data_IF_327399860453
#
_entry.id   IF_327399860453
#
_cell.length_a   1.000
_cell.length_b   1.000
_cell.length_c   1.000
_cell.angle_alpha   90.00
_cell.angle_beta   90.00
_cell.angle_gamma   90.00
#
_symmetry.space_group_name_H-M   'P 1'
#
loop_
_entity.id
_entity.type
_entity.pdbx_description
1 polymer ?
#
# COMPACT_ATOMS: atom_id res chain seq x y z
N UNK A 1 -21.02 12.08 -8.37
CA UNK A 1 -20.90 12.81 -9.65
C UNK A 1 -19.02 13.54 -8.92
N UNK A 2 -18.54 13.94 -9.29
CA UNK A 2 -17.11 15.44 -8.95
C UNK A 2 -17.40 16.72 -8.64
N UNK A 3 -17.72 16.95 -7.41
CA UNK A 3 -17.52 18.43 -7.73
C UNK A 3 -16.76 19.47 -8.53
N UNK A 4 -15.58 18.69 -8.76
CA UNK A 4 -15.11 19.75 -9.75
C UNK A 4 -15.06 19.77 -11.13
N UNK A 5 -15.69 19.14 -11.91
CA UNK A 5 -15.83 18.61 -12.79
C UNK A 5 -17.32 17.93 -13.43
N UNK A 6 -18.08 17.81 -12.68
CA UNK A 6 -19.57 17.30 -12.92
C UNK A 6 -19.45 15.33 -13.19
N UNK A 7 -18.05 15.17 -13.14
CA UNK A 7 -17.99 13.83 -13.74
C UNK A 7 -18.71 12.80 -12.84
N UNK A 8 -19.73 11.52 -13.49
CA UNK A 8 -19.80 10.62 -12.75
C UNK A 8 -18.79 9.61 -12.03
N UNK A 9 -18.89 9.68 -10.98
CA UNK A 9 -17.69 8.64 -10.11
C UNK A 9 -18.19 7.25 -10.01
N UNK A 10 -19.60 7.29 -9.91
CA UNK A 10 -20.28 5.69 -9.42
C UNK A 10 -21.51 5.85 -9.37
N UNK A 11 -22.65 5.00 -9.26
CA UNK A 11 -23.67 4.53 -8.82
C UNK A 11 -23.47 3.94 -7.50
N UNK A 12 -24.60 4.33 -6.68
CA UNK A 12 -24.67 3.37 -5.19
C UNK A 12 -25.83 2.84 -5.16
N UNK A 13 -26.44 1.49 -5.43
CA UNK A 13 -27.56 0.70 -5.59
C UNK A 13 -28.25 0.79 -4.42
N UNK A 14 -29.50 1.22 -4.15
CA UNK A 14 -30.60 1.33 -3.05
C UNK A 14 -31.44 0.83 -2.89
N UNK A 15 -32.20 0.18 -1.71
CA UNK A 15 -32.98 -0.67 -2.21
C UNK A 15 -34.42 0.52 -2.22
N UNK A 16 -35.51 -0.46 -3.51
CA UNK A 16 -36.49 0.44 -3.61
C UNK A 16 -37.59 0.91 -2.19
N UNK A 17 -37.33 0.06 -1.34
CA UNK A 17 -38.25 0.57 0.16
C UNK A 17 -37.09 2.43 0.88
N UNK A 18 -36.28 2.49 -0.06
CA UNK A 18 -35.48 3.17 0.59
C UNK A 18 -36.52 4.84 0.26
N UNK A 19 -36.75 5.17 1.56
CA UNK A 19 -37.95 6.96 1.45
C UNK A 19 -36.93 8.14 2.40
N UNK A 20 -35.63 7.61 2.65
CA UNK A 20 -34.73 9.10 3.06
C UNK A 20 -33.19 8.66 2.62
N UNK A 21 -32.14 9.78 2.54
CA UNK A 21 -30.69 9.15 2.10
C UNK A 21 -30.30 10.66 2.84
N UNK A 22 -29.28 10.55 3.60
CA UNK A 22 -28.39 11.64 4.16
C UNK A 22 -27.22 11.07 3.91
N UNK A 23 -25.74 12.26 3.77
CA UNK A 23 -24.45 11.92 3.27
C UNK A 23 -24.11 12.58 4.39
N UNK A 24 -22.88 12.25 5.37
CA UNK A 24 -22.08 12.48 6.04
C UNK A 24 -21.29 13.82 5.65
N UNK A 25 -21.24 14.75 6.56
CA UNK A 25 -20.24 15.81 5.86
C UNK A 25 -19.38 15.76 5.05
N UNK A 26 -18.55 14.96 5.63
CA UNK A 26 -17.29 14.53 4.71
C UNK A 26 -17.74 13.54 3.41
N UNK A 27 -18.64 13.52 2.88
CA UNK A 27 -19.13 12.35 1.74
C UNK A 27 -18.46 11.01 2.23
N UNK A 28 -17.85 10.46 3.71
CA UNK A 28 -17.33 9.10 3.77
C UNK A 28 -18.66 8.13 4.18
N UNK A 29 -20.08 8.85 4.33
CA UNK A 29 -20.85 7.56 4.66
C UNK A 29 -22.11 8.69 4.18
N UNK A 30 -23.19 7.12 3.42
CA UNK A 30 -24.55 7.51 2.92
C UNK A 30 -25.53 6.77 4.34
N UNK A 31 -26.17 7.34 4.82
CA UNK A 31 -27.46 6.83 5.49
C UNK A 31 -28.40 6.99 5.11
N UNK A 32 -29.02 5.60 4.91
CA UNK A 32 -30.57 5.19 4.63
C UNK A 32 -31.72 4.79 5.08
N UNK A 33 -32.55 5.03 5.38
CA UNK A 33 -34.03 4.75 5.84
C UNK A 33 -34.98 4.39 4.82
N UNK A 34 -35.55 3.13 5.26
CA UNK A 34 -36.09 2.10 5.00
C UNK A 34 -37.74 2.75 4.91
N UNK A 35 -38.78 2.26 4.30
CA UNK A 35 -40.24 2.11 4.97
C UNK A 35 -40.74 1.77 6.24
N UNK A 36 -39.60 0.39 6.85
CA UNK A 36 -39.57 0.20 7.79
C UNK A 36 -39.53 0.76 9.02
N UNK A 37 -38.63 1.89 8.74
CA UNK A 37 -37.91 2.71 9.45
C UNK A 37 -36.64 2.54 9.88
N UNK A 38 -35.89 1.05 9.22
CA UNK A 38 -34.52 0.58 9.53
C UNK A 38 -33.95 1.25 9.06
N UNK A 39 -32.42 1.67 9.69
CA UNK A 39 -31.09 2.33 9.70
C UNK A 39 -30.56 1.44 8.58
N UNK A 40 -30.06 1.82 8.02
CA UNK A 40 -28.52 1.14 6.59
C UNK A 40 -27.22 2.45 7.09
N UNK A 41 -26.33 2.14 7.70
CA UNK A 41 -25.04 2.99 7.18
C UNK A 41 -24.24 2.50 5.96
N UNK A 42 -23.58 2.99 5.48
CA UNK A 42 -22.93 2.97 4.27
C UNK A 42 -21.81 3.72 4.43
N UNK A 43 -20.39 2.80 3.97
CA UNK A 43 -19.12 3.49 3.49
C UNK A 43 -19.10 3.76 1.93
N UNK A 44 -18.68 4.86 1.82
CA UNK A 44 -17.94 5.68 0.75
C UNK A 44 -16.76 5.44 0.94
N UNK A 45 -15.83 5.21 -0.18
CA UNK A 45 -15.00 4.62 -0.70
C UNK A 45 -14.30 4.99 -2.45
N UNK A 46 -13.75 5.82 -2.52
CA UNK A 46 -13.61 6.16 -3.90
C UNK A 46 -12.00 4.78 -4.13
N UNK A 47 -12.08 4.59 -5.01
CA UNK A 47 -10.44 3.52 -5.64
C UNK A 47 -9.71 4.66 -6.11
N UNK A 48 -8.39 5.13 -5.46
CA UNK A 48 -7.28 5.75 -5.72
C UNK A 48 -6.59 5.16 -7.14
N UNK A 49 -6.64 6.02 -7.48
CA UNK A 49 -5.74 5.11 -9.10
C UNK A 49 -3.92 5.42 -8.65
N UNK A 50 -3.45 4.52 -7.75
CA UNK A 50 -2.26 4.30 -7.80
C UNK A 50 -1.44 4.04 -8.60
N UNK A 51 -0.17 4.79 -9.00
CA UNK A 51 1.00 4.70 -9.98
C UNK A 51 1.35 2.94 -9.80
N UNK A 52 1.74 1.98 -10.18
CA UNK A 52 2.53 0.72 -9.38
C UNK A 52 3.67 0.49 -10.73
N UNK A 53 4.13 1.49 -11.75
CA UNK A 53 5.09 1.04 -12.57
C UNK A 53 6.24 1.38 -11.66
N UNK A 54 6.95 0.42 -12.33
CA UNK A 54 8.67 0.42 -11.50
C UNK A 54 8.45 -0.35 -9.99
N UNK A 55 7.58 -0.21 -9.57
CA UNK A 55 7.31 -0.62 -7.70
C UNK A 55 7.92 -2.20 -8.01
N UNK A 56 8.35 -2.83 -6.95
CA UNK A 56 8.97 -4.19 -6.27
C UNK A 56 7.22 -4.70 -6.09
N UNK A 57 7.33 -5.97 -6.56
CA UNK A 57 6.15 -6.85 -6.02
C UNK A 57 5.96 -8.25 -5.88
N UNK A 58 5.50 -8.78 -5.50
CA UNK A 58 5.13 -10.16 -5.14
C UNK A 58 4.07 -10.51 -5.99
N UNK A 59 4.16 -11.29 -6.20
CA UNK A 59 3.12 -12.47 -6.74
C UNK A 59 3.09 -12.79 -8.23
N UNK A 60 2.25 -12.82 -9.25
CA UNK A 60 1.84 -12.40 -10.42
C UNK A 60 1.55 -11.31 -11.08
N UNK A 61 2.32 -10.71 -12.07
CA UNK A 61 2.32 -9.44 -12.78
C UNK A 61 0.61 -8.78 -13.00
N UNK A 62 0.15 -9.98 -13.48
CA UNK A 62 -1.25 -9.67 -14.13
C UNK A 62 -2.17 -10.70 -13.21
N UNK A 63 -2.35 -10.49 -11.70
CA UNK A 63 -3.01 -11.12 -10.46
C UNK A 63 -4.25 -10.09 -10.64
N UNK A 64 -5.82 -10.84 -10.39
CA UNK A 64 -6.82 -9.82 -10.50
C UNK A 64 -6.73 -8.57 -9.45
N UNK A 65 -6.39 -8.95 -8.28
CA UNK A 65 -5.81 -8.41 -7.01
C UNK A 65 -4.69 -7.58 -6.67
N UNK A 66 -4.61 -6.44 -6.69
CA UNK A 66 -3.98 -5.82 -6.23
C UNK A 66 -3.63 -5.00 -5.00
N UNK A 67 -2.59 -5.68 -4.20
CA UNK A 67 -2.35 -4.69 -2.56
C UNK A 67 -1.25 -3.80 -2.97
N UNK A 68 -1.58 -3.03 -2.79
CA UNK A 68 -0.40 -1.43 -2.65
C UNK A 68 -0.31 -1.47 -1.16
N UNK A 69 0.93 -1.14 -0.55
CA UNK A 69 1.67 -1.25 0.74
C UNK A 69 2.22 0.22 0.78
N UNK A 70 1.85 1.16 1.23
CA UNK A 70 3.18 2.82 1.51
C UNK A 70 3.79 2.04 2.79
N UNK A 71 4.71 1.69 3.06
CA UNK A 71 5.35 1.34 3.95
C UNK A 71 6.68 1.81 4.52
N UNK A 72 7.06 1.89 5.77
CA UNK A 72 8.46 2.54 6.10
C UNK A 72 9.28 1.68 7.19
N UNK A 73 10.73 1.65 6.84
CA UNK A 73 11.33 0.07 7.43
C UNK A 73 11.79 0.71 9.04
N UNK A 74 11.69 1.46 9.42
CA UNK A 74 11.86 2.17 10.73
C UNK A 74 10.58 1.98 11.26
N UNK A 75 9.43 1.99 10.72
CA UNK A 75 7.85 2.15 11.45
C UNK A 75 7.54 0.86 12.10
N UNK A 76 7.79 0.84 13.70
CA UNK A 76 7.31 -0.48 13.88
C UNK A 76 6.03 -1.24 13.47
N UNK A 77 5.27 -0.48 13.41
CA UNK A 77 3.65 -0.76 12.78
C UNK A 77 3.96 -1.86 11.57
N UNK A 78 4.88 -1.10 10.84
CA UNK A 78 5.13 -1.38 9.15
C UNK A 78 5.98 -3.25 9.04
N UNK A 79 6.60 -3.28 10.57
CA UNK A 79 7.12 -4.35 10.38
C UNK A 79 6.19 -5.92 11.13
N UNK A 80 5.69 -5.10 11.88
CA UNK A 80 4.26 -6.05 12.79
C UNK A 80 3.30 -6.75 10.94
N UNK A 81 3.38 -6.16 10.49
CA UNK A 81 2.03 -6.22 9.06
C UNK A 81 2.54 -6.95 8.18
N UNK A 82 4.48 -7.20 7.86
CA UNK A 82 4.93 -8.12 7.18
C UNK A 82 4.20 -9.23 7.12
N UNK A 83 4.09 -10.61 8.17
CA UNK A 83 3.77 -11.89 8.14
C UNK A 83 2.70 -11.55 8.01
N UNK A 84 1.54 -10.96 8.24
CA UNK A 84 0.15 -10.36 7.37
C UNK A 84 -0.28 -10.50 6.20
N UNK A 85 1.10 -9.91 5.47
CA UNK A 85 1.12 -9.89 3.96
C UNK A 85 1.84 -11.09 3.53
N UNK A 86 2.61 -11.60 4.33
CA UNK A 86 3.19 -12.86 3.45
C UNK A 86 2.04 -14.33 3.74
N UNK A 87 1.38 -14.40 5.00
CA UNK A 87 0.40 -15.02 4.95
C UNK A 87 -0.86 -15.49 3.43
N UNK A 88 -1.19 -13.65 3.66
CA UNK A 88 -2.01 -13.36 2.24
C UNK A 88 -1.73 -13.73 1.59
N UNK A 89 -0.49 -13.84 0.66
CA UNK A 89 0.23 -13.94 -0.47
C UNK A 89 0.41 -15.93 -0.88
N UNK A 90 0.63 -16.75 0.33
CA UNK A 90 0.81 -17.99 0.43
C UNK A 90 -0.63 -18.58 0.30
N UNK A 91 -1.61 -17.64 0.67
CA UNK A 91 -3.50 -18.19 0.72
C UNK A 91 -3.63 -17.90 -0.81
N UNK A 92 -3.28 -16.93 -1.48
CA UNK A 92 -3.63 -15.90 -2.61
C UNK A 92 -2.57 -16.01 -4.37
N UNK A 93 -1.90 -17.43 -3.90
CA UNK A 93 -0.78 -16.99 -4.98
C UNK A 93 -1.06 -17.04 -6.19
N UNK A 94 -2.02 -16.94 -7.27
CA UNK A 94 -2.76 -16.64 -8.43
C UNK A 94 -3.72 -15.69 -7.91
N UNK A 95 -4.01 -15.21 -7.43
CA UNK A 95 -4.93 -14.21 -7.06
C UNK A 95 -4.53 -12.73 -6.47
N UNK A 96 -3.40 -12.81 -5.85
CA UNK A 96 -2.82 -11.37 -5.29
C UNK A 96 -1.18 -10.94 -6.34
N UNK A 97 -1.57 -9.83 -5.98
CA UNK A 97 -0.15 -8.76 -6.11
C UNK A 97 0.20 -8.10 -5.13
N UNK A 98 1.17 -8.40 -4.33
CA UNK A 98 1.14 -7.73 -3.16
C UNK A 98 2.59 -6.45 -3.73
N UNK A 99 1.78 -5.17 -4.09
CA UNK A 99 3.24 -3.74 -4.31
C UNK A 99 3.65 -3.18 -3.08
N UNK A 100 4.91 -3.05 -3.20
CA UNK A 100 5.88 -2.18 -2.36
C UNK A 100 6.18 -0.73 -2.72
N UNK A 101 5.40 0.44 -1.52
CA UNK A 101 5.82 1.41 -2.04
C UNK A 101 6.58 2.30 -0.84
N UNK A 102 7.52 3.03 -1.03
CA UNK A 102 8.78 3.57 -0.08
C UNK A 102 7.48 5.23 0.34
N UNK A 103 7.48 5.20 1.41
CA UNK A 103 7.26 6.51 2.41
C UNK A 103 7.91 6.44 3.77
N UNK A 104 9.07 6.85 3.86
CA UNK A 104 10.09 7.14 4.94
C UNK A 104 9.21 8.76 5.97
N UNK A 105 9.39 8.32 6.94
CA UNK A 105 8.37 9.20 7.77
C UNK A 105 9.03 10.21 8.09
N UNK A 106 9.41 11.45 8.25
CA UNK A 106 9.93 12.39 8.71
C UNK A 106 10.63 12.32 10.33
N UNK A 107 9.44 11.73 11.20
CA UNK A 107 9.75 11.41 12.46
C UNK A 107 11.18 10.39 12.56
N UNK A 108 10.99 9.94 11.69
CA UNK A 108 12.29 8.41 11.24
C UNK A 108 13.21 8.66 11.04
N UNK A 109 14.64 9.09 11.32
CA UNK A 109 15.75 9.45 10.92
C UNK A 109 16.62 9.00 9.91
N UNK A 110 16.44 7.60 10.30
CA UNK A 110 16.72 6.50 9.30
C UNK A 110 15.88 5.68 8.54
N UNK A 111 14.63 6.06 7.92
CA UNK A 111 13.85 5.41 7.09
C UNK A 111 13.95 6.21 5.91
N UNK A 112 14.37 7.49 5.60
CA UNK A 112 14.93 7.79 4.12
C UNK A 112 16.01 6.75 3.44
N UNK A 113 17.53 6.82 4.70
CA UNK A 113 18.42 5.79 3.97
C UNK A 113 18.04 4.19 4.09
N UNK A 114 17.06 4.01 4.50
CA UNK A 114 16.72 2.61 4.58
C UNK A 114 15.68 2.38 3.04
N UNK A 115 14.69 3.52 2.92
CA UNK A 115 14.31 3.73 1.51
C UNK A 115 15.28 3.56 0.38
N UNK A 116 16.09 4.51 0.63
CA UNK A 116 17.19 4.59 -0.73
C UNK A 116 17.86 3.11 -0.65
N UNK A 117 18.41 2.61 0.14
CA UNK A 117 19.18 1.12 0.35
C UNK A 117 18.66 0.42 -0.49
N UNK A 118 16.86 -0.01 -0.06
CA UNK A 118 16.22 -1.23 -0.85
C UNK A 118 15.99 -0.02 -1.95
N UNK A 119 15.63 0.71 -2.69
CA UNK A 119 15.69 1.00 -4.53
C UNK A 119 16.88 0.69 -4.61
N UNK A 120 18.73 1.02 -4.54
CA UNK A 120 19.47 0.86 -5.08
C UNK A 120 19.33 -1.08 -5.07
N UNK A 121 18.98 -2.03 -4.15
CA UNK A 121 19.01 -3.14 -3.85
C UNK A 121 18.09 -3.78 -5.32
N UNK A 122 17.01 -2.98 -5.78
CA UNK A 122 15.97 -3.72 -6.60
C UNK A 122 16.70 -3.00 -8.10
N UNK A 123 17.51 -2.34 -8.64
CA UNK A 123 18.43 -2.62 -9.42
C UNK A 123 19.21 -3.48 -10.07
N UNK A 124 19.93 -4.44 -8.64
CA UNK A 124 20.38 -5.32 -8.69
C UNK A 124 19.48 -6.70 -8.67
N UNK A 125 18.23 -6.39 -8.52
CA UNK A 125 17.27 -7.56 -8.71
C UNK A 125 16.52 -8.04 -6.74
N UNK A 126 17.31 -7.60 -6.05
CA UNK A 126 17.79 -7.96 -4.85
C UNK A 126 16.47 -7.07 -3.75
N UNK A 127 15.61 -6.45 -4.11
CA UNK A 127 14.91 -5.83 -3.53
C UNK A 127 14.27 -6.74 -2.43
N UNK A 128 13.74 -7.99 -2.06
CA UNK A 128 12.78 -8.68 -1.21
C UNK A 128 14.03 -9.02 -0.26
N UNK A 129 15.00 -9.21 -0.68
CA UNK A 129 16.60 -9.91 0.69
C UNK A 129 16.46 -8.83 1.09
N UNK A 130 16.49 -7.40 1.05
CA UNK A 130 16.82 -6.09 1.47
C UNK A 130 15.73 -5.82 1.87
N UNK A 131 14.58 -6.02 1.47
CA UNK A 131 13.56 -5.26 2.30
C UNK A 131 13.47 -6.27 3.97
N UNK A 132 13.28 -7.56 3.73
CA UNK A 132 13.25 -8.75 4.98
C UNK A 132 14.59 -8.15 5.65
N UNK A 133 15.89 -8.01 5.59
CA UNK A 133 16.65 -7.77 6.23
C UNK A 133 16.57 -6.70 7.03
N UNK A 134 16.28 -5.77 6.41
CA UNK A 134 15.95 -4.05 6.66
C UNK A 134 14.68 -4.19 7.82
N UNK A 135 13.82 -5.07 7.84
CA UNK A 135 12.60 -4.95 8.63
C UNK A 135 13.46 -5.62 9.97
N UNK A 136 14.10 -7.05 9.99
CA UNK A 136 14.58 -7.79 10.25
C UNK A 136 15.98 -6.73 11.39
N UNK A 137 16.28 -5.46 11.21
CA UNK A 137 17.28 -4.77 11.98
C UNK A 137 15.98 -3.85 12.92
N UNK A 138 15.55 -3.87 12.92
CA UNK A 138 14.77 -3.27 13.71
C UNK A 138 14.98 -1.97 14.50
N UNK A 139 15.21 -1.78 15.54
CA UNK A 139 15.73 -0.95 16.43
C UNK A 139 17.47 -0.23 16.10
N UNK A 140 17.89 -1.69 15.49
CA UNK A 140 19.25 -1.60 15.12
C UNK A 140 19.75 -0.97 13.61
N UNK A 141 18.33 -0.27 13.01
CA UNK A 141 18.48 0.52 12.04
C UNK A 141 19.27 1.65 12.08
N UNK A 142 20.57 1.40 11.07
CA UNK A 142 21.95 2.80 11.13
C UNK A 142 22.12 2.26 9.98
N UNK A 143 22.92 3.25 9.42
CA UNK A 143 24.17 3.39 8.03
C UNK A 143 24.85 2.15 8.33
N UNK A 144 25.11 1.99 9.12
CA UNK A 144 26.46 0.76 9.33
C UNK A 144 25.84 -0.80 9.03
N UNK A 145 24.44 -0.79 9.74
CA UNK A 145 23.74 -2.12 10.21
C UNK A 145 22.85 -2.04 8.16
N UNK A 146 22.92 -1.22 7.21
CA UNK A 146 22.52 -0.99 6.28
C UNK A 146 23.00 -1.78 5.49
N UNK A 147 24.37 -1.17 5.50
CA UNK A 147 25.40 -1.41 4.71
C UNK A 147 26.02 -2.80 4.53
N UNK A 148 25.92 -3.02 6.19
CA UNK A 148 26.31 -4.75 6.18
C UNK A 148 25.41 -5.23 5.69
N UNK A 149 23.85 -5.18 5.59
CA UNK A 149 22.66 -6.26 4.97
C UNK A 149 22.74 -6.40 3.93
N UNK A 150 23.40 -4.94 2.94
CA UNK A 150 23.63 -4.92 1.52
C UNK A 150 24.96 -6.65 1.01
N UNK A 151 25.95 -6.26 2.31
CA UNK A 151 26.44 -7.32 1.84
C UNK A 151 26.18 -8.47 2.48
N UNK A 152 25.69 -8.82 3.31
CA UNK A 152 24.71 -9.69 3.58
C UNK A 152 24.04 -10.89 2.75
N UNK A 153 23.62 -9.82 2.13
CA UNK A 153 22.43 -10.55 0.63
C UNK A 153 23.12 -10.24 -0.22
N UNK A 154 24.63 -10.79 -0.62
CA UNK A 154 25.43 -10.42 -1.40
C UNK A 154 25.48 -9.65 -2.74
N UNK A 155 25.18 -8.12 -2.67
CA UNK A 155 25.31 -7.18 -3.29
C UNK A 155 26.55 -6.73 -3.72
N UNK A 156 26.75 -5.94 -5.18
CA UNK A 156 27.83 -5.42 -5.67
C UNK A 156 28.05 -4.00 -4.84
N UNK A 157 29.33 -3.98 -3.73
CA UNK A 157 28.63 -2.97 -3.11
C UNK A 157 29.47 -1.99 -3.66
N UNK A 158 30.06 -1.92 -4.59
CA UNK A 158 30.72 -0.63 -5.45
C UNK A 158 29.59 -0.28 -6.57
N UNK A 159 28.55 -0.84 -7.26
CA UNK A 159 27.39 -0.56 -7.82
C UNK A 159 25.94 0.00 -6.77
N UNK A 160 26.13 -0.74 -5.67
CA UNK A 160 25.48 -0.62 -4.71
C UNK A 160 25.31 1.18 -3.66
N UNK A 161 26.75 1.43 -3.95
CA UNK A 161 27.18 2.80 -3.50
C UNK A 161 26.70 4.04 -4.94
N UNK A 162 26.99 3.58 -6.15
CA UNK A 162 26.43 4.64 -6.86
C UNK A 162 25.53 4.26 -7.06
N UNK A 163 24.56 3.20 -6.96
CA UNK A 163 23.07 3.92 -7.24
C UNK A 163 22.31 4.60 -5.85
N UNK A 164 23.04 4.08 -4.57
CA UNK A 164 22.18 4.89 -3.45
C UNK A 164 22.42 6.52 -3.66
N UNK A 165 22.77 6.60 -4.34
CA UNK A 165 23.50 8.44 -4.53
C UNK A 165 22.60 9.09 -5.73
N UNK A 166 22.65 7.99 -7.03
CA UNK A 166 21.91 7.89 -8.16
C UNK A 166 20.71 9.31 -7.75
N UNK A 167 20.35 10.01 -8.96
CA UNK A 167 19.47 10.86 -9.54
C UNK A 167 18.05 9.68 -9.74
N UNK A 168 18.58 8.77 -10.14
CA UNK A 168 17.12 7.60 -10.22
C UNK A 168 16.89 6.96 -8.77
N UNK A 169 17.57 6.67 -8.19
CA UNK A 169 17.03 6.19 -6.71
C UNK A 169 16.18 7.47 -5.89
N UNK A 170 16.58 8.69 -5.85
CA UNK A 170 16.32 9.52 -5.78
C UNK A 170 14.66 9.89 -5.99
N UNK A 171 14.80 10.19 -7.43
CA UNK A 171 13.55 10.19 -8.42
C UNK A 171 12.20 9.12 -7.88
N UNK A 172 13.15 7.86 -8.17
CA UNK A 172 11.99 6.93 -7.40
C UNK A 172 11.53 6.62 -5.72
N UNK A 173 11.97 7.15 -5.17
CA UNK A 173 11.72 7.31 -3.41
C UNK A 173 10.69 8.35 -3.59
N UNK A 174 11.47 10.02 -4.61
CA UNK A 174 10.32 11.21 -4.80
C UNK A 174 8.91 10.66 -5.23
N UNK A 175 9.34 9.64 -6.09
CA UNK A 175 7.33 9.56 -7.04
C UNK A 175 7.07 8.13 -5.96
N UNK A 176 7.42 7.38 -5.06
CA UNK A 176 6.40 6.93 -4.37
C UNK A 176 5.75 7.90 -3.42
N UNK A 177 6.55 9.07 -2.42
CA UNK A 177 6.36 10.37 -1.62
C UNK A 177 5.00 11.31 -2.62
N UNK A 178 5.03 10.79 -3.73
CA UNK A 178 3.98 11.54 -4.64
C UNK A 178 2.80 11.51 -4.85
N UNK A 179 2.98 10.17 -4.83
CA UNK A 179 1.81 8.66 -5.18
C UNK A 179 1.31 8.63 -4.01
N UNK A 180 1.79 8.80 -3.06
CA UNK A 180 1.21 8.77 -1.51
C UNK A 180 0.32 10.10 -1.32
N UNK A 181 1.22 11.03 -1.70
CA UNK A 181 0.17 12.59 -1.43
C UNK A 181 -0.88 12.23 -2.23
N UNK A 182 -1.02 12.01 -3.63
CA UNK A 182 -2.44 12.15 -4.13
C UNK A 182 -3.30 11.30 -3.30
N UNK A 183 -2.92 9.69 -3.25
CA UNK A 183 -3.51 8.72 -2.53
C UNK A 183 -3.88 9.83 -0.92
N UNK A 184 -3.65 10.76 -0.42
CA UNK A 184 -3.98 10.89 0.62
C UNK A 184 -3.17 9.89 1.72
N UNK A 185 -2.64 9.58 2.05
CA UNK A 185 -1.93 8.68 2.69
C UNK A 185 -0.99 9.62 3.27
N UNK A 186 -1.14 9.82 4.96
CA UNK A 186 -0.63 10.60 6.08
C UNK A 186 0.26 9.72 6.78
N UNK A 187 0.55 8.56 6.98
CA UNK A 187 1.02 7.50 7.68
C UNK A 187 1.35 5.81 7.50
N UNK A 188 2.15 5.65 7.79
CA UNK A 188 2.64 3.61 7.32
C UNK A 188 2.63 3.03 8.83
N UNK A 189 1.76 1.83 8.42
CA UNK A 189 1.42 1.64 6.88
C UNK A 189 0.61 1.40 6.54
N UNK A 190 -0.05 1.97 5.09
CA UNK A 190 -0.98 2.08 4.65
C UNK A 190 -1.70 1.26 3.52
N UNK A 191 -2.72 0.76 3.43
CA UNK A 191 -2.62 -0.53 2.29
C UNK A 191 -3.96 0.22 1.45
N UNK A 192 -3.91 -0.41 0.17
CA UNK A 192 -4.46 -0.44 -0.39
C UNK A 192 -5.11 -1.38 -1.45
N UNK A 193 -6.05 -2.08 -1.78
CA UNK A 193 -6.95 -2.98 -2.34
C UNK A 193 -7.47 -2.90 -3.37
N UNK A 194 -7.14 -2.72 -4.62
CA UNK A 194 -7.84 -2.57 -5.52
C UNK A 194 -7.90 -0.84 -5.80
N UNK A 195 -7.34 0.20 -5.13
CA UNK A 195 -7.00 1.33 -4.95
C UNK A 195 -7.53 1.48 -4.11
N UNK A 196 -8.43 1.03 -2.79
CA UNK A 196 -9.77 1.28 -2.27
C UNK A 196 -8.75 1.21 -0.55
N UNK A 197 -8.82 2.20 0.11
CA UNK A 197 -7.87 2.39 1.23
C UNK A 197 -8.78 1.20 2.23
N UNK A 198 -7.84 0.42 3.03
CA UNK A 198 -7.81 -0.91 3.75
C UNK A 198 -8.06 0.39 5.39
N UNK A 199 -9.25 0.15 5.68
CA UNK A 199 -9.56 0.61 7.41
C UNK A 199 -9.51 0.22 8.56
N UNK A 200 -9.37 -1.56 7.88
CA UNK A 200 -9.31 -2.25 9.22
C UNK A 200 -8.12 -3.49 8.41
N UNK A 201 -7.61 -3.93 9.33
CA UNK A 201 -6.01 -4.58 9.01
C UNK A 201 -5.95 -5.79 9.87
N UNK A 202 -7.51 -6.77 9.69
CA UNK A 202 -7.21 -8.20 10.62
C UNK A 202 -7.39 -9.10 9.29
N UNK A 203 -6.68 -9.96 9.56
CA UNK A 203 -6.68 -11.45 8.06
C UNK A 203 -7.74 -11.36 7.66
N UNK A 204 -8.53 -11.77 8.07
CA UNK A 204 -10.22 -11.86 7.88
C UNK A 204 -10.55 -11.29 7.10
N UNK A 205 -10.71 -9.52 7.21
CA UNK A 205 -11.26 -8.58 6.76
C UNK A 205 -10.60 -8.53 5.48
N UNK A 206 -8.87 -8.57 5.42
CA UNK A 206 -8.33 -8.34 4.16
C UNK A 206 -8.00 -9.39 3.04
N UNK A 207 -8.80 -11.28 3.50
CA UNK A 207 -8.79 -11.75 2.87
C UNK A 207 -10.50 -11.62 2.17
N UNK A 208 -11.12 -11.42 3.20
CA UNK A 208 -12.96 -10.85 2.22
C UNK A 208 -12.64 -10.04 1.46
N UNK A 209 -11.47 -8.69 1.18
CA UNK A 209 -11.29 -7.98 0.43
C UNK A 209 -10.88 -8.55 -1.21
N UNK A 210 -10.24 -9.33 -1.18
CA UNK A 210 -9.87 -10.03 -1.77
C UNK A 210 -10.34 -11.10 -2.44
N UNK A 211 -11.33 -11.74 -1.92
CA UNK A 211 -11.90 -12.37 -2.43
C UNK A 211 -13.15 -11.62 -3.54
N UNK A 212 -13.52 -10.63 -2.49
CA UNK A 212 -14.93 -10.18 -3.25
C UNK A 212 -13.79 -9.36 -4.76
N UNK A 213 -12.67 -8.52 -4.34
CA UNK A 213 -12.15 -7.85 -5.97
C UNK A 213 -11.85 -8.55 -7.30
N UNK A 214 -11.27 -10.08 -6.49
CA UNK A 214 -11.02 -11.16 -7.44
C UNK A 214 -12.63 -11.94 -8.00
N UNK A 215 -13.93 -11.61 -6.93
CA UNK A 215 -15.41 -11.72 -7.60
C UNK A 215 -15.10 -10.95 -9.37
N UNK A 216 -15.41 -9.90 -8.50
CA UNK A 216 -15.76 -8.54 -9.27
C UNK A 216 -14.93 -8.49 -10.98
N UNK A 217 -14.01 -9.18 -11.02
CA UNK A 217 -13.01 -9.35 -12.47
C UNK A 217 -13.34 -10.17 -13.00
N UNK A 218 -14.13 -11.42 -12.78
CA UNK A 218 -14.70 -12.12 -13.57
C UNK A 218 -15.85 -11.74 -14.41
#
# INVERSE_FOLDING_TARGET
>A
YSAADGAELGAVPVAKETIAIDIAPRGEMLFLVDSNKKYTAMDISFAQDIDTTGSPFLGKKNAPVTLVVFSDFQCPYCSKVKPLLDDLMKKNPNKLKIVFKHLPLNMHNQARPAALAAIAAQEQGKFWPMHDALFALGRNLNTKSINQAAQDIGLNMEQFKKDLDSTATQNKLKKDMIDAGKASVSGTPTLFINGRQVKARGADILQKMIDQESASKK
#
